data_IF_665451438867
#
_entry.id   IF_665451438867
#
_cell.length_a   1.000
_cell.length_b   1.000
_cell.length_c   1.000
_cell.angle_alpha   90.00
_cell.angle_beta   90.00
_cell.angle_gamma   90.00
#
_symmetry.space_group_name_H-M   'P 1'
#
loop_
_entity.id
_entity.type
_entity.pdbx_description
1 polymer ?
#
# COMPACT_ATOMS: atom_id res chain seq x y z
N UNK A 1 31.22 -11.27 -22.88
CA UNK A 1 29.86 -11.08 -22.30
C UNK A 1 29.11 -12.33 -22.13
N UNK A 2 28.78 -12.00 -20.78
CA UNK A 2 27.92 -13.47 -20.60
C UNK A 2 26.20 -13.04 -20.93
N UNK A 3 26.35 -13.87 -21.58
CA UNK A 3 24.41 -14.04 -21.95
C UNK A 3 23.53 -13.63 -20.89
N UNK A 4 23.25 -12.69 -20.49
CA UNK A 4 22.10 -12.87 -19.04
C UNK A 4 21.06 -13.35 -19.95
N UNK A 5 20.27 -13.99 -18.78
CA UNK A 5 18.87 -14.89 -18.98
C UNK A 5 18.03 -13.81 -18.81
N UNK A 6 17.08 -13.48 -20.00
CA UNK A 6 15.97 -12.89 -20.23
C UNK A 6 15.03 -12.54 -18.66
N UNK A 7 15.04 -13.66 -17.96
CA UNK A 7 14.36 -13.55 -16.66
C UNK A 7 15.09 -12.80 -15.76
N UNK A 8 16.44 -12.90 -15.80
CA UNK A 8 17.01 -12.44 -14.76
C UNK A 8 17.11 -10.84 -14.91
N UNK A 9 16.89 -10.30 -16.16
CA UNK A 9 16.70 -9.10 -16.76
C UNK A 9 15.77 -8.40 -16.42
N UNK A 10 14.41 -9.40 -16.98
CA UNK A 10 13.29 -8.75 -16.07
C UNK A 10 12.98 -8.27 -14.73
N UNK A 11 13.75 -9.43 -13.80
CA UNK A 11 14.02 -9.43 -12.82
C UNK A 11 14.62 -8.61 -11.44
N UNK A 12 15.92 -8.09 -12.16
CA UNK A 12 16.43 -7.02 -11.84
C UNK A 12 15.61 -5.76 -12.49
N UNK A 13 14.91 -5.16 -13.74
CA UNK A 13 13.95 -4.15 -13.88
C UNK A 13 12.61 -4.18 -12.83
N UNK A 14 12.25 -5.42 -12.47
CA UNK A 14 11.05 -5.28 -11.68
C UNK A 14 11.76 -4.63 -10.08
N UNK A 15 13.01 -5.58 -9.82
CA UNK A 15 13.52 -4.34 -8.17
C UNK A 15 13.89 -2.99 -8.87
N UNK A 16 14.22 -2.89 -9.98
CA UNK A 16 14.34 -1.54 -10.38
C UNK A 16 13.10 -0.09 -10.08
N UNK A 17 12.00 -1.06 -10.29
CA UNK A 17 10.44 -0.35 -10.48
C UNK A 17 10.00 -0.47 -8.92
N UNK A 18 11.09 -1.09 -7.73
CA UNK A 18 10.48 -1.22 -6.26
C UNK A 18 9.52 -1.96 -6.49
N UNK A 19 9.31 -3.18 -7.24
CA UNK A 19 8.47 -4.37 -7.64
C UNK A 19 8.74 -5.48 -6.25
N UNK A 20 10.08 -5.53 -6.64
CA UNK A 20 10.62 -6.82 -5.82
C UNK A 20 11.74 -6.11 -4.89
N UNK A 21 11.84 -6.60 -3.50
CA UNK A 21 12.92 -5.89 -2.43
C UNK A 21 14.12 -6.83 -3.32
N UNK A 22 15.08 -6.21 -2.82
CA UNK A 22 16.47 -5.96 -3.02
C UNK A 22 17.43 -7.69 -2.68
N UNK A 23 16.29 -8.41 -1.49
CA UNK A 23 16.33 -9.63 -0.95
C UNK A 23 15.92 -10.55 -1.83
N UNK A 24 15.19 -10.28 -2.66
CA UNK A 24 13.65 -11.53 -3.35
C UNK A 24 14.86 -12.43 -3.83
N UNK A 25 14.47 -13.68 -3.83
CA UNK A 25 15.34 -15.10 -3.98
C UNK A 25 15.84 -15.20 -5.61
N UNK A 26 14.95 -14.11 -6.08
CA UNK A 26 14.88 -13.97 -8.03
C UNK A 26 16.43 -13.08 -8.09
N UNK A 27 16.65 -12.38 -7.69
CA UNK A 27 17.85 -11.74 -7.43
C UNK A 27 19.19 -12.42 -7.13
N UNK A 28 18.97 -13.39 -6.00
CA UNK A 28 19.97 -14.22 -5.18
C UNK A 28 20.80 -14.76 -6.54
N UNK A 29 22.09 -15.56 -6.17
CA UNK A 29 22.93 -16.66 -6.91
C UNK A 29 22.57 -18.13 -7.76
N UNK A 30 21.06 -18.29 -6.19
CA UNK A 30 20.34 -19.31 -6.61
C UNK A 30 19.25 -19.11 -7.18
N UNK A 31 18.90 -17.77 -8.02
CA UNK A 31 17.42 -17.08 -8.44
C UNK A 31 17.58 -18.19 -9.86
N UNK A 32 15.97 -18.51 -10.23
CA UNK A 32 15.88 -19.06 -11.04
C UNK A 32 14.19 -18.57 -12.13
N UNK A 33 14.01 -18.58 -13.36
CA UNK A 33 12.58 -18.09 -14.06
C UNK A 33 11.22 -18.81 -13.28
N UNK A 34 11.65 -20.14 -12.34
CA UNK A 34 10.49 -20.22 -11.40
C UNK A 34 10.05 -19.17 -10.48
N UNK A 35 11.32 -18.86 -9.49
CA UNK A 35 11.17 -17.68 -8.83
C UNK A 35 10.31 -16.12 -8.91
N UNK A 36 10.68 -16.15 -10.21
CA UNK A 36 9.95 -14.82 -10.89
C UNK A 36 8.66 -15.34 -11.23
N UNK A 37 8.22 -16.45 -11.61
CA UNK A 37 6.98 -16.68 -12.27
C UNK A 37 6.20 -16.86 -10.98
N UNK A 38 6.67 -17.20 -9.66
CA UNK A 38 5.75 -17.34 -8.64
C UNK A 38 5.94 -15.49 -7.49
N UNK A 39 6.69 -14.63 -8.34
CA UNK A 39 6.38 -13.26 -7.52
C UNK A 39 5.55 -12.57 -8.46
N UNK A 40 5.22 -13.09 -9.55
CA UNK A 40 4.24 -12.90 -10.67
C UNK A 40 2.63 -13.33 -10.90
N UNK A 41 2.25 -14.40 -10.31
CA UNK A 41 1.46 -15.36 -10.50
C UNK A 41 0.37 -14.84 -9.86
N UNK A 42 0.06 -13.71 -8.65
CA UNK A 42 -1.20 -13.19 -7.94
C UNK A 42 -1.01 -12.12 -9.01
N UNK A 43 -0.50 -11.31 -10.37
CA UNK A 43 -1.01 -10.41 -10.98
C UNK A 43 -0.59 -8.95 -9.54
N UNK A 44 -0.06 -9.48 -8.27
CA UNK A 44 -0.57 -7.93 -7.73
C UNK A 44 0.77 -7.28 -8.06
N UNK A 45 2.19 -7.87 -8.08
CA UNK A 45 3.14 -7.04 -8.78
C UNK A 45 3.18 -6.55 -9.91
N UNK A 46 2.49 -7.05 -11.17
CA UNK A 46 2.32 -7.01 -12.39
C UNK A 46 1.44 -5.84 -12.14
N UNK A 47 0.39 -5.47 -11.89
CA UNK A 47 -0.43 -4.11 -11.26
C UNK A 47 0.44 -3.13 -10.36
N UNK A 48 1.12 -3.06 -9.64
CA UNK A 48 1.71 -2.26 -8.97
C UNK A 48 3.40 -1.54 -9.57
N UNK A 49 3.66 -2.23 -11.02
CA UNK A 49 4.41 -1.95 -11.66
C UNK A 49 3.85 -0.79 -12.57
N UNK A 50 2.79 -0.85 -13.24
CA UNK A 50 1.87 0.11 -13.65
C UNK A 50 1.66 1.18 -13.35
N UNK A 51 1.61 1.43 -11.47
CA UNK A 51 1.73 2.46 -10.66
C UNK A 51 3.02 3.18 -10.75
N UNK A 52 3.91 2.62 -10.72
CA UNK A 52 5.33 3.10 -10.76
C UNK A 52 5.67 4.05 -11.69
N UNK A 53 5.30 3.18 -13.25
CA UNK A 53 5.66 3.57 -14.03
C UNK A 53 4.74 4.57 -14.68
N UNK A 54 3.61 4.54 -14.50
CA UNK A 54 2.64 5.89 -14.32
C UNK A 54 3.24 7.31 -13.49
N UNK A 55 4.01 7.43 -12.70
CA UNK A 55 4.72 8.22 -11.91
C UNK A 55 3.59 8.65 -10.55
N UNK A 56 2.59 7.11 -10.15
CA UNK A 56 1.72 6.97 -9.30
C UNK A 56 0.22 7.81 -9.98
N UNK A 57 0.53 8.05 -11.18
CA UNK A 57 -0.57 8.37 -11.90
C UNK A 57 -2.11 7.65 -12.48
N UNK A 58 -1.79 6.50 -12.01
CA UNK A 58 -2.55 5.24 -12.40
C UNK A 58 -2.75 4.45 -10.92
N UNK A 59 -4.10 5.05 -10.19
CA UNK A 59 -4.08 4.39 -9.17
C UNK A 59 -4.59 2.75 -8.95
N UNK A 60 -3.89 1.70 -9.58
CA UNK A 60 -4.13 0.36 -9.67
C UNK A 60 -5.18 -0.30 -8.09
N UNK A 61 -4.71 0.32 -7.40
CA UNK A 61 -5.40 0.33 -6.10
C UNK A 61 -6.90 0.61 -5.91
N UNK A 62 -7.53 1.71 -6.24
CA UNK A 62 -8.80 2.36 -6.20
C UNK A 62 -9.80 1.04 -7.46
N UNK A 63 -9.13 0.35 -8.08
CA UNK A 63 -10.06 -0.20 -9.17
C UNK A 63 -10.44 -1.37 -8.73
N UNK A 64 -11.73 -1.23 -8.68
CA UNK A 64 -13.29 -2.17 -8.05
C UNK A 64 -12.92 -4.06 -8.60
N UNK A 65 -11.92 -4.24 -9.76
CA UNK A 65 -11.38 -5.38 -10.01
C UNK A 65 -9.88 -5.79 -9.70
N UNK A 66 -9.32 -4.95 -8.62
CA UNK A 66 -8.07 -5.05 -7.96
C UNK A 66 -8.20 -6.13 -6.94
N UNK A 67 -7.41 -7.24 -6.56
CA UNK A 67 -7.16 -7.95 -5.32
C UNK A 67 -6.19 -7.84 -4.96
N UNK A 68 -5.87 -7.01 -3.70
CA UNK A 68 -4.61 -7.04 -2.99
C UNK A 68 -4.06 -8.00 -2.34
N UNK A 69 -4.88 -8.91 -1.71
CA UNK A 69 -4.49 -10.06 -1.25
C UNK A 69 -4.86 -11.81 -2.18
N UNK A 70 -5.06 -12.08 -3.22
CA UNK A 70 -5.54 -12.96 -3.99
C UNK A 70 -5.57 -14.17 -2.96
N UNK A 71 -4.99 -14.62 -2.20
CA UNK A 71 -5.33 -15.94 -1.11
C UNK A 71 -5.14 -17.06 -1.92
N UNK A 72 -4.47 -17.05 -2.92
CA UNK A 72 -3.77 -18.39 -4.16
C UNK A 72 -5.42 -18.37 -4.98
N UNK A 73 -6.54 -17.60 -4.82
CA UNK A 73 -8.04 -18.01 -5.70
C UNK A 73 -7.57 -17.68 -7.24
N UNK A 74 -7.36 -18.61 -7.80
CA UNK A 74 -7.05 -18.64 -9.25
C UNK A 74 -7.88 -17.69 -10.34
N UNK A 75 -9.29 -17.31 -9.72
CA UNK A 75 -10.03 -16.69 -9.77
C UNK A 75 -9.69 -14.88 -9.68
N UNK A 76 -8.78 -14.31 -8.50
CA UNK A 76 -8.68 -13.45 -8.12
C UNK A 76 -7.31 -13.24 -8.40
N UNK A 77 -6.27 -14.05 -8.83
CA UNK A 77 -5.34 -14.10 -9.22
C UNK A 77 -5.37 -13.70 -11.04
N UNK A 78 -5.97 -14.45 -11.36
CA UNK A 78 -6.79 -14.15 -13.12
C UNK A 78 -7.26 -12.76 -13.05
N UNK A 79 -8.35 -12.48 -12.35
CA UNK A 79 -8.63 -11.28 -12.30
C UNK A 79 -7.54 -10.17 -12.48
N UNK A 80 -6.80 -10.40 -11.47
CA UNK A 80 -5.94 -8.75 -11.39
C UNK A 80 -4.62 -8.84 -12.82
N UNK A 81 -4.34 -10.28 -13.25
CA UNK A 81 -4.03 -10.53 -14.72
C UNK A 81 -4.49 -9.92 -15.81
N UNK A 82 -6.40 -10.21 -15.81
CA UNK A 82 -6.54 -9.55 -16.83
C UNK A 82 -6.82 -8.09 -16.57
N UNK A 83 -6.81 -7.21 -15.56
CA UNK A 83 -6.26 -5.88 -15.13
C UNK A 83 -5.55 -5.35 -16.16
N UNK A 84 -4.31 -5.95 -15.11
CA UNK A 84 -2.68 -5.63 -15.66
C UNK A 84 -2.92 -5.45 -17.25
N UNK A 85 -3.31 -6.88 -18.14
CA UNK A 85 -3.21 -6.30 -19.22
C UNK A 85 -4.22 -5.49 -20.05
N UNK A 86 -5.48 -5.17 -19.47
CA UNK A 86 -6.28 -4.19 -19.90
C UNK A 86 -5.65 -2.51 -19.91
N UNK A 87 -5.08 -2.25 -18.70
CA UNK A 87 -4.41 -1.23 -18.64
C UNK A 87 -2.99 -0.91 -19.35
N UNK A 88 -1.90 -1.95 -19.69
CA UNK A 88 -1.40 -2.04 -20.76
C UNK A 88 -2.05 -1.74 -22.05
N UNK A 89 -3.20 -2.20 -22.46
CA UNK A 89 -3.85 -1.67 -23.72
C UNK A 89 -3.94 -0.26 -23.73
N UNK A 90 -4.93 -0.26 -22.86
CA UNK A 90 -5.74 1.13 -22.64
C UNK A 90 -4.50 2.77 -22.27
N UNK A 91 -3.63 2.48 -21.03
CA UNK A 91 -2.73 3.57 -20.55
C UNK A 91 -0.71 3.49 -21.40
N UNK A 92 -0.73 2.27 -21.64
CA UNK A 92 0.55 2.61 -22.53
C UNK A 92 0.70 1.75 -23.52
N UNK A 93 -0.60 1.99 -24.01
CA UNK A 93 -0.43 1.59 -25.93
C UNK A 93 0.11 0.63 -26.22
N UNK A 94 -0.14 -0.43 -25.70
CA UNK A 94 0.57 -1.57 -25.76
C UNK A 94 -0.40 -2.30 -26.68
N UNK A 95 -0.08 -2.68 -28.09
CA UNK A 95 -1.04 -3.31 -28.78
C UNK A 95 -1.27 -4.84 -28.79
N UNK A 96 -2.67 -5.32 -28.78
CA UNK A 96 -3.20 -6.49 -28.47
C UNK A 96 -2.56 -7.70 -28.81
N UNK A 97 -1.52 -7.72 -30.24
CA UNK A 97 -0.99 -8.75 -30.86
C UNK A 97 0.08 -9.13 -29.03
N UNK A 98 0.53 -8.61 -28.92
CA UNK A 98 1.50 -8.76 -27.54
C UNK A 98 1.06 -8.82 -25.92
N UNK A 99 -0.40 -8.87 -26.13
CA UNK A 99 -0.94 -8.82 -24.56
C UNK A 99 -1.37 -10.08 -24.26
N UNK A 100 -0.99 -10.66 -22.92
CA UNK A 100 -0.87 -11.65 -22.30
C UNK A 100 -2.72 -12.27 -22.11
N UNK A 101 -3.18 -13.87 -21.79
CA UNK A 101 -3.53 -14.44 -21.37
C UNK A 101 -3.17 -14.57 -19.57
N UNK A 102 -4.28 -14.80 -18.88
CA UNK A 102 -3.86 -15.44 -17.49
C UNK A 102 -3.23 -16.22 -17.33
N UNK A 103 -3.33 -17.43 -17.95
CA UNK A 103 -3.31 -18.41 -18.16
C UNK A 103 -1.33 -18.67 -18.44
N UNK A 104 -1.13 -17.31 -19.25
CA UNK A 104 0.26 -17.23 -19.88
C UNK A 104 1.17 -17.12 -18.69
N UNK A 105 0.81 -16.44 -17.57
CA UNK A 105 1.05 -16.60 -16.35
C UNK A 105 0.78 -17.26 -15.35
N UNK A 106 -0.17 -17.68 -14.99
CA UNK A 106 -1.00 -17.71 -13.76
C UNK A 106 -0.52 -19.89 -13.60
N UNK A 107 0.00 -20.31 -15.10
CA UNK A 107 -0.41 -21.66 -15.44
C UNK A 107 1.53 -21.58 -16.17
N UNK A 108 2.52 -20.64 -15.93
CA UNK A 108 3.26 -20.40 -16.50
C UNK A 108 3.16 -20.96 -17.78
N UNK A 109 2.55 -20.99 -18.88
CA UNK A 109 2.31 -21.93 -19.85
C UNK A 109 2.91 -20.97 -20.99
N UNK A 110 3.12 -19.72 -21.06
CA UNK A 110 3.80 -19.47 -22.21
C UNK A 110 4.72 -17.98 -21.26
N UNK A 111 5.43 -18.38 -20.49
CA UNK A 111 5.75 -17.13 -19.66
C UNK A 111 7.04 -16.41 -20.27
N UNK A 112 7.68 -16.72 -21.34
CA UNK A 112 8.18 -15.98 -21.92
C UNK A 112 7.57 -14.89 -22.97
N UNK A 113 6.25 -14.69 -23.24
CA UNK A 113 5.52 -14.07 -23.47
C UNK A 113 5.26 -12.82 -22.90
N UNK A 114 4.99 -13.35 -21.30
CA UNK A 114 5.09 -12.26 -20.46
C UNK A 114 5.99 -11.33 -20.02
N UNK A 115 7.43 -12.37 -19.98
CA UNK A 115 8.74 -11.10 -20.27
C UNK A 115 8.85 -10.27 -21.30
N UNK A 116 8.73 -10.75 -22.08
CA UNK A 116 8.47 -10.15 -23.76
C UNK A 116 7.58 -8.73 -23.31
N UNK A 117 6.21 -8.79 -22.84
CA UNK A 117 4.97 -7.65 -22.57
C UNK A 117 5.74 -7.11 -21.86
N UNK A 118 6.37 -7.59 -21.05
CA UNK A 118 7.24 -6.25 -19.28
C UNK A 118 8.38 -6.02 -20.20
N UNK A 119 9.07 -6.36 -21.08
CA UNK A 119 10.17 -5.20 -22.10
C UNK A 119 9.40 -4.20 -22.48
N UNK A 120 8.54 -4.69 -23.65
CA UNK A 120 7.73 -3.56 -24.96
C UNK A 120 7.43 -2.37 -23.30
N UNK A 121 6.24 -3.14 -22.29
CA UNK A 121 5.81 -2.05 -21.39
C UNK A 121 6.98 -0.99 -20.69
N UNK A 122 8.03 -1.55 -20.29
CA UNK A 122 10.00 -0.74 -19.77
C UNK A 122 10.01 0.00 -20.92
N UNK A 123 9.99 -0.35 -22.44
CA UNK A 123 10.14 0.47 -23.11
C UNK A 123 9.69 1.47 -23.97
N UNK A 124 7.88 1.27 -23.43
CA UNK A 124 7.11 2.32 -23.99
C UNK A 124 7.43 3.50 -23.06
N UNK A 125 6.83 5.20 -24.38
CA UNK A 125 6.85 5.87 -23.68
C UNK A 125 6.46 6.30 -22.98
N UNK A 126 5.72 6.41 -22.24
CA UNK A 126 4.81 6.50 -20.65
C UNK A 126 6.11 6.06 -19.79
N UNK A 127 5.96 4.50 -19.68
CA UNK A 127 7.37 4.30 -18.47
C UNK A 127 8.33 4.89 -18.85
N UNK A 128 8.98 5.34 -19.59
CA UNK A 128 10.23 5.96 -19.87
C UNK A 128 9.94 7.75 -19.26
N UNK A 129 8.83 7.71 -18.48
CA UNK A 129 8.67 9.58 -18.45
C UNK A 129 8.86 9.31 -16.78
N UNK A 130 8.66 7.77 -16.14
CA UNK A 130 9.33 7.62 -14.53
C UNK A 130 10.61 7.85 -14.31
N UNK A 131 11.87 7.68 -15.78
CA UNK A 131 12.70 7.66 -15.51
C UNK A 131 13.97 6.48 -15.63
N UNK A 132 13.19 5.39 -15.17
CA UNK A 132 12.85 3.98 -15.10
C UNK A 132 14.30 3.38 -16.26
N UNK A 133 14.91 3.51 -16.10
CA UNK A 133 15.83 2.58 -17.67
C UNK A 133 15.18 0.90 -17.88
N UNK A 134 14.54 0.91 -19.00
CA UNK A 134 13.74 -0.19 -19.56
C UNK A 134 14.55 -1.39 -19.53
N UNK A 135 14.33 -2.92 -20.03
CA UNK A 135 14.95 -3.76 -20.72
C UNK A 135 14.15 -4.72 -22.08
N UNK A 136 14.74 -5.23 -22.40
CA UNK A 136 16.40 -5.26 -22.39
C UNK A 136 17.60 -3.83 -22.94
N UNK A 137 18.51 -4.15 -22.86
CA UNK A 137 19.31 -2.50 -22.82
C UNK A 137 19.65 -2.62 -24.08
N UNK A 138 19.90 -1.03 -24.81
CA UNK A 138 19.77 -1.29 -26.44
C UNK A 138 20.71 -2.04 -27.16
N UNK A 139 21.57 -2.36 -26.26
CA UNK A 139 22.77 -3.20 -27.22
C UNK A 139 22.51 -5.40 -27.04
N UNK A 140 20.88 -5.36 -26.77
CA UNK A 140 20.56 -6.44 -26.25
C UNK A 140 19.10 -7.18 -27.05
N UNK A 141 19.08 -7.92 -26.95
CA UNK A 141 17.93 -8.85 -27.22
C UNK A 141 17.26 -9.98 -26.75
N UNK A 142 15.87 -9.60 -26.57
CA UNK A 142 15.22 -11.12 -26.02
C UNK A 142 15.21 -12.31 -26.48
N UNK A 143 15.62 -13.32 -26.02
CA UNK A 143 16.35 -14.87 -26.31
C UNK A 143 14.94 -15.08 -26.30
N UNK A 144 13.73 -14.21 -26.71
CA UNK A 144 12.72 -15.02 -26.17
C UNK A 144 11.91 -16.17 -26.54
N UNK A 145 12.40 -17.02 -27.60
CA UNK A 145 11.76 -18.45 -28.04
C UNK A 145 12.22 -19.57 -27.09
N UNK A 146 13.14 -19.43 -25.98
CA UNK A 146 13.84 -20.72 -25.79
C UNK A 146 12.69 -21.44 -24.33
N UNK A 147 12.84 -22.68 -25.54
CA UNK A 147 12.14 -24.43 -25.23
C UNK A 147 11.70 -24.41 -22.94
N UNK A 148 12.86 -23.38 -22.71
CA UNK A 148 13.25 -23.70 -21.17
C UNK A 148 11.81 -22.93 -20.75
N UNK A 149 11.38 -22.22 -21.40
CA UNK A 149 10.40 -21.22 -20.62
C UNK A 149 8.79 -22.61 -20.45
N UNK A 150 8.57 -23.06 -21.96
CA UNK A 150 7.53 -24.13 -22.31
C UNK A 150 7.64 -25.39 -20.73
N UNK A 151 8.66 -25.62 -19.90
CA UNK A 151 8.76 -26.54 -19.62
C UNK A 151 7.94 -26.22 -17.86
N UNK A 152 8.35 -24.78 -17.66
CA UNK A 152 7.22 -24.15 -16.32
C UNK A 152 6.27 -24.56 -16.19
N UNK A 153 5.81 -24.58 -17.03
CA UNK A 153 4.02 -25.34 -16.48
C UNK A 153 4.26 -26.99 -15.84
N UNK A 154 4.88 -27.62 -16.01
CA UNK A 154 4.87 -28.90 -15.13
C UNK A 154 5.46 -28.68 -14.24
N UNK A 155 6.56 -27.70 -13.47
CA UNK A 155 6.89 -27.50 -12.45
C UNK A 155 6.06 -26.39 -11.75
N UNK A 156 5.44 -25.70 -12.16
CA UNK A 156 4.05 -24.11 -11.50
C UNK A 156 3.21 -25.42 -11.11
N UNK A 157 2.74 -26.45 -11.50
CA UNK A 157 1.71 -27.31 -12.04
C UNK A 157 2.04 -28.32 -10.08
N UNK A 158 3.43 -28.42 -10.02
CA UNK A 158 4.14 -29.13 -9.09
C UNK A 158 4.12 -28.22 -7.91
N UNK A 159 4.23 -26.80 -8.06
CA UNK A 159 4.05 -25.90 -6.67
C UNK A 159 2.85 -25.66 -6.20
N UNK A 160 1.97 -25.72 -6.54
CA UNK A 160 0.90 -25.65 -6.37
C UNK A 160 -0.15 -26.32 -5.15
N UNK A 161 1.02 -27.56 -5.19
CA UNK A 161 0.61 -28.62 -4.39
C UNK A 161 1.53 -28.35 -2.87
N UNK A 162 2.51 -27.35 -3.11
CA UNK A 162 3.17 -27.01 -2.00
C UNK A 162 2.81 -26.13 -1.12
N UNK A 163 2.70 -25.78 0.30
CA UNK A 163 1.90 -24.94 0.81
C UNK A 163 3.57 -24.53 1.62
N UNK A 164 4.17 -23.42 0.60
CA UNK A 164 5.77 -22.58 1.46
C UNK A 164 5.01 -21.76 1.98
N UNK A 165 6.01 -21.31 3.38
CA UNK A 165 5.50 -19.98 4.16
C UNK A 165 6.49 -19.03 3.78
N UNK A 166 7.36 -19.36 2.50
CA UNK A 166 8.28 -18.54 2.00
C UNK A 166 7.79 -17.91 1.03
N UNK A 167 6.67 -18.01 0.37
CA UNK A 167 5.90 -16.82 -0.49
C UNK A 167 5.87 -15.85 -0.09
N UNK A 168 6.43 -14.48 -0.57
CA UNK A 168 6.49 -13.21 -0.46
C UNK A 168 5.11 -12.66 -0.72
N UNK A 169 3.90 -13.18 0.21
CA UNK A 169 2.41 -12.27 0.20
C UNK A 169 2.74 -11.00 0.00
N UNK A 170 2.26 -10.36 -1.27
CA UNK A 170 2.97 -9.34 -1.62
C UNK A 170 1.49 -8.45 -0.35
N UNK A 171 0.84 -8.96 -0.19
CA UNK A 171 -0.12 -8.26 0.90
C UNK A 171 0.40 -8.37 2.42
N UNK A 172 1.86 -9.52 2.79
CA UNK A 172 2.58 -9.10 3.80
C UNK A 172 3.47 -7.80 4.02
N UNK A 173 3.90 -7.20 2.48
CA UNK A 173 4.51 -6.08 2.58
C UNK A 173 3.69 -5.09 2.25
N UNK A 174 2.41 -4.98 2.37
CA UNK A 174 1.49 -3.72 2.53
C UNK A 174 0.99 -3.65 4.30
N UNK A 175 0.59 -5.27 4.72
CA UNK A 175 0.88 -4.89 6.14
C UNK A 175 2.02 -3.94 7.02
N UNK A 176 3.33 -4.64 6.18
CA UNK A 176 4.44 -4.19 6.61
C UNK A 176 4.65 -2.28 6.79
N UNK A 177 3.79 -2.40 5.44
CA UNK A 177 3.82 -0.51 5.08
C UNK A 177 2.69 0.07 5.87
N UNK A 178 1.69 -0.32 5.99
CA UNK A 178 0.58 -0.06 7.16
C UNK A 178 1.29 -0.04 8.41
N UNK A 179 2.42 -0.91 8.73
CA UNK A 179 2.76 -1.25 10.64
C UNK A 179 3.85 0.02 10.15
N UNK A 180 4.66 0.03 9.27
CA UNK A 180 5.77 1.24 9.12
C UNK A 180 5.18 2.63 9.53
N UNK A 181 3.90 2.73 8.61
CA UNK A 181 3.51 4.14 8.87
C UNK A 181 2.76 4.11 9.96
N UNK A 182 2.01 3.43 10.83
CA UNK A 182 1.95 3.63 12.28
C UNK A 182 3.24 3.77 13.18
N UNK A 183 4.00 2.94 12.89
CA UNK A 183 5.46 3.24 13.68
C UNK A 183 5.65 4.37 13.58
N UNK A 184 5.76 5.08 12.12
CA UNK A 184 6.20 6.59 12.18
C UNK A 184 5.33 7.52 12.63
N UNK A 185 3.62 7.63 12.78
CA UNK A 185 3.01 8.15 13.28
C UNK A 185 3.22 8.22 14.75
N UNK A 186 3.17 7.13 15.42
CA UNK A 186 3.11 7.11 16.82
C UNK A 186 4.42 6.95 18.08
N UNK A 187 5.45 6.89 16.96
CA UNK A 187 6.75 6.84 17.55
C UNK A 187 7.52 8.93 16.88
N UNK A 188 6.53 9.24 16.17
CA UNK A 188 7.17 10.37 15.15
C UNK A 188 8.25 10.44 14.69
N UNK A 189 9.08 9.56 14.19
CA UNK A 189 10.15 9.05 13.54
C UNK A 189 11.19 9.21 14.55
N UNK A 190 11.26 8.94 15.93
CA UNK A 190 11.99 8.31 16.74
C UNK A 190 12.25 6.51 16.68
N UNK A 191 13.30 6.28 16.06
CA UNK A 191 13.78 5.12 15.88
C UNK A 191 14.04 5.49 17.76
N UNK A 192 13.15 4.37 18.18
CA UNK A 192 13.46 4.41 20.01
C UNK A 192 14.72 3.67 19.96
N UNK A 193 15.75 4.43 19.98
CA UNK A 193 16.96 4.19 20.32
C UNK A 193 16.83 4.35 21.87
N UNK A 194 17.19 3.01 22.59
CA UNK A 194 17.00 3.09 23.86
C UNK A 194 18.16 3.83 24.50
N UNK A 195 17.90 4.95 24.99
CA UNK A 195 18.71 6.02 25.60
C UNK A 195 18.60 5.00 27.15
N UNK A 196 19.00 4.25 27.21
CA UNK A 196 19.78 3.82 28.25
C UNK A 196 20.54 5.00 29.65
N UNK A 197 20.04 5.81 29.97
CA UNK A 197 20.06 6.81 30.98
C UNK A 197 18.96 6.99 31.06
N UNK A 198 18.71 6.48 32.44
CA UNK A 198 18.43 7.68 34.12
C UNK A 198 17.48 6.36 34.67
N UNK A 199 17.53 5.63 35.86
CA UNK A 199 16.99 5.72 37.26
C UNK A 199 15.97 4.23 36.72
N UNK A 200 16.69 3.42 36.99
CA UNK A 200 15.48 2.19 37.39
C UNK A 200 14.41 2.34 37.56
N UNK A 201 13.98 1.82 36.18
CA UNK A 201 12.91 1.82 35.74
C UNK A 201 12.63 0.73 35.50
N UNK A 202 11.91 -0.12 36.38
CA UNK A 202 11.53 -1.54 35.84
C UNK A 202 10.60 -1.98 34.85
N UNK A 203 10.91 -2.71 33.66
CA UNK A 203 10.21 -3.32 32.74
C UNK A 203 8.51 -2.78 32.60
N UNK A 204 8.13 -3.16 33.44
CA UNK A 204 6.81 -3.12 33.35
C UNK A 204 6.69 -1.26 33.76
N UNK A 205 7.13 -0.74 34.14
CA UNK A 205 7.41 1.04 34.11
C UNK A 205 7.28 1.67 32.86
N UNK A 206 8.02 0.53 32.20
CA UNK A 206 8.78 1.10 31.08
C UNK A 206 7.28 1.31 29.39
N UNK A 207 7.28 -0.09 29.98
CA UNK A 207 5.83 -0.48 29.30
C UNK A 207 4.54 0.31 29.34
N UNK A 208 4.34 0.87 30.68
CA UNK A 208 3.23 1.74 30.97
C UNK A 208 3.44 2.88 30.67
N UNK A 209 4.77 3.56 30.40
CA UNK A 209 4.54 4.71 29.68
C UNK A 209 4.58 4.83 28.18
N UNK A 210 5.22 3.36 27.42
CA UNK A 210 5.05 3.59 26.14
C UNK A 210 3.50 3.38 25.62
N UNK A 211 3.03 2.78 26.31
CA UNK A 211 1.19 2.99 26.27
C UNK A 211 0.69 4.28 26.55
N UNK A 212 0.67 4.84 27.72
CA UNK A 212 1.01 6.37 27.44
C UNK A 212 1.05 6.70 26.52
N UNK A 213 2.71 7.36 25.80
CA UNK A 213 2.79 8.37 24.95
C UNK A 213 2.42 8.07 23.78
N UNK A 214 2.38 6.44 23.26
CA UNK A 214 1.53 5.85 21.80
C UNK A 214 0.36 6.57 21.82
N UNK A 215 -0.63 6.34 23.01
CA UNK A 215 -1.83 6.99 23.11
C UNK A 215 -2.63 8.21 23.35
N UNK A 216 -1.09 8.86 23.38
CA UNK A 216 -1.10 10.42 23.05
C UNK A 216 -0.93 10.57 22.12
N UNK A 217 -0.15 10.22 21.05
CA UNK A 217 0.72 10.59 19.91
C UNK A 217 -0.82 10.00 18.90
N UNK A 218 -1.61 8.79 18.93
CA UNK A 218 -2.52 8.58 18.27
C UNK A 218 -3.88 9.82 18.85
N UNK A 219 -4.17 10.52 19.85
CA UNK A 219 -5.13 11.15 20.26
C UNK A 219 -4.94 12.63 19.28
N UNK A 220 -3.30 13.21 19.71
CA UNK A 220 -2.90 14.43 19.01
C UNK A 220 -2.85 14.16 17.47
N UNK A 221 -2.83 12.86 16.48
CA UNK A 221 -3.91 12.80 15.27
C UNK A 221 -4.66 12.76 15.37
N UNK A 222 -5.73 11.86 15.80
CA UNK A 222 -7.28 12.06 15.43
C UNK A 222 -7.34 13.50 15.21
N UNK A 223 -6.71 14.26 16.73
CA UNK A 223 -7.20 15.67 16.88
C UNK A 223 -6.98 16.11 15.70
N UNK A 224 -5.54 15.94 14.71
CA UNK A 224 -4.67 16.91 13.76
C UNK A 224 -5.41 16.85 12.62
N UNK A 225 -6.35 15.66 12.19
CA UNK A 225 -7.53 14.83 11.61
C UNK A 225 -8.94 15.68 11.24
N UNK A 226 -9.01 15.84 12.58
CA UNK A 226 -10.45 17.40 13.00
C UNK A 226 -10.10 18.12 12.68
N UNK A 227 -8.94 18.99 13.30
CA UNK A 227 -8.76 20.30 13.24
C UNK A 227 -8.18 20.81 11.43
N UNK A 228 -7.81 20.28 10.71
CA UNK A 228 -7.74 19.95 9.36
C UNK A 228 -9.35 20.44 9.01
N UNK A 229 -10.05 19.68 9.79
CA UNK A 229 -11.67 20.14 9.48
C UNK A 229 -12.09 21.81 9.71
N UNK A 230 -12.07 21.42 10.97
CA UNK A 230 -12.39 22.41 11.60
C UNK A 230 -12.10 23.90 10.79
N UNK A 231 -10.27 23.91 10.92
CA UNK A 231 -9.82 24.93 9.82
C UNK A 231 -11.17 25.29 8.37
N UNK A 232 -11.10 24.14 7.79
CA UNK A 232 -11.94 24.09 6.29
C UNK A 232 -13.03 25.06 6.46
N UNK A 233 -14.04 24.13 7.67
CA UNK A 233 -15.34 24.29 7.85
C UNK A 233 -15.45 26.12 8.08
N UNK A 234 -14.62 26.33 9.10
CA UNK A 234 -14.75 27.27 10.01
C UNK A 234 -14.65 28.99 8.67
N UNK A 235 -13.14 28.72 8.14
CA UNK A 235 -13.29 29.69 6.74
C UNK A 235 -14.31 29.56 5.76
N UNK A 236 -14.92 28.13 5.60
CA UNK A 236 -16.10 28.12 4.17
C UNK A 236 -17.19 29.13 4.87
N UNK A 237 -17.61 28.57 6.26
CA UNK A 237 -18.72 29.91 6.95
C UNK A 237 -18.58 31.15 6.99
N UNK A 238 -16.92 31.52 6.98
CA UNK A 238 -16.76 33.30 7.57
C UNK A 238 -16.79 33.52 6.23
N UNK A 239 -16.09 32.84 4.98
CA UNK A 239 -15.82 33.20 3.56
C UNK A 239 -17.38 33.44 2.84
N UNK A 240 -18.51 32.62 3.19
CA UNK A 240 -19.85 32.17 2.70
C UNK A 240 -21.06 33.55 3.41
N UNK A 241 -20.73 33.95 4.48
CA UNK A 241 -21.05 35.45 5.16
C UNK A 241 -20.64 36.73 4.50
N UNK A 242 -19.45 36.80 4.35
CA UNK A 242 -18.46 38.14 3.88
C UNK A 242 -17.92 38.03 3.02
N UNK A 243 -18.60 38.84 1.83
CA UNK A 243 -18.00 39.40 0.45
C UNK A 243 -16.89 40.04 0.71
N UNK A 244 -15.67 39.52 0.87
CA UNK A 244 -14.32 40.15 0.49
C UNK A 244 -13.22 39.40 1.75
N UNK A 245 -11.91 39.43 0.93
CA UNK A 245 -11.18 38.90 1.46
C UNK A 245 -10.82 37.60 1.07
N UNK A 246 -9.87 37.35 -0.20
CA UNK A 246 -9.74 36.05 -0.48
C UNK A 246 -8.22 35.29 0.21
N UNK A 247 -8.13 33.81 0.61
CA UNK A 247 -7.96 32.95 0.87
C UNK A 247 -6.89 33.14 2.45
N UNK A 248 -7.42 31.96 3.07
CA UNK A 248 -6.82 30.20 2.75
C UNK A 248 -7.78 29.37 2.79
N UNK A 249 -6.82 28.46 2.34
CA UNK A 249 -7.97 27.11 2.23
C UNK A 249 -9.21 26.64 1.99
N UNK A 250 -9.56 26.97 1.25
CA UNK A 250 -11.04 27.11 0.80
C UNK A 250 -11.36 25.79 -0.07
N UNK A 251 -12.76 24.91 0.50
CA UNK A 251 -13.72 24.44 -0.80
C UNK A 251 -13.02 23.29 -2.06
N UNK A 252 -12.34 22.56 -1.28
CA UNK A 252 -11.87 21.52 -2.24
C UNK A 252 -12.72 20.23 -1.99
N UNK A 253 -12.92 19.93 -0.60
CA UNK A 253 -14.32 18.62 -0.42
C UNK A 253 -16.00 19.57 -0.37
N UNK A 254 -16.94 18.73 -0.61
CA UNK A 254 -18.06 19.31 -0.36
C UNK A 254 -18.42 18.90 1.30
N UNK A 255 -19.20 19.35 2.12
CA UNK A 255 -19.84 19.03 3.77
C UNK A 255 -20.19 16.94 3.31
N UNK A 256 -20.51 16.96 2.73
CA UNK A 256 -21.11 15.48 2.25
C UNK A 256 -19.72 14.61 1.90
N UNK A 257 -18.54 15.44 1.45
CA UNK A 257 -17.74 14.58 1.25
C UNK A 257 -16.65 14.40 1.83
N UNK A 258 -16.13 15.16 3.06
CA UNK A 258 -15.88 15.36 4.17
C UNK A 258 -16.33 14.55 5.18
N UNK A 259 -17.54 14.41 5.44
CA UNK A 259 -18.49 13.61 6.51
C UNK A 259 -18.45 12.14 6.22
N UNK A 260 -18.42 12.17 4.85
CA UNK A 260 -18.24 10.94 4.82
C UNK A 260 -16.77 10.20 4.56
N UNK A 261 -15.90 11.06 4.53
CA UNK A 261 -14.23 10.36 4.38
C UNK A 261 -13.97 10.39 6.47
N UNK A 262 -14.57 10.94 6.82
CA UNK A 262 -14.13 11.49 8.19
C UNK A 262 -15.21 10.59 9.16
N UNK A 263 -15.97 10.18 8.57
CA UNK A 263 -17.07 8.96 9.42
C UNK A 263 -16.46 8.31 10.50
N UNK A 264 -16.47 8.67 11.88
CA UNK A 264 -16.73 8.06 12.95
C UNK A 264 -15.21 8.59 13.95
N UNK A 265 -14.35 9.81 13.16
CA UNK A 265 -13.36 9.93 13.33
C UNK A 265 -13.27 11.04 14.78
N UNK A 266 -14.21 11.56 15.12
CA UNK A 266 -14.65 12.87 16.19
C UNK A 266 -14.92 11.62 17.44
N UNK A 267 -15.88 10.61 16.59
CA UNK A 267 -15.83 9.95 17.99
C UNK A 267 -15.14 8.68 18.52
N UNK A 268 -13.90 8.12 17.79
CA UNK A 268 -12.82 7.36 17.96
C UNK A 268 -12.23 8.70 18.64
N UNK A 269 -11.39 9.95 18.37
CA UNK A 269 -11.27 11.11 19.27
C UNK A 269 -11.67 10.72 20.45
N UNK A 270 -12.96 11.22 20.46
CA UNK A 270 -13.69 11.43 21.90
C UNK A 270 -13.32 9.98 23.34
N UNK A 271 -13.33 8.54 22.44
CA UNK A 271 -12.87 7.62 23.26
C UNK A 271 -11.46 7.42 23.28
N UNK A 272 -10.87 7.95 22.45
CA UNK A 272 -9.41 7.81 22.42
C UNK A 272 -8.95 9.02 23.69
N UNK A 273 -9.28 10.20 23.70
CA UNK A 273 -9.13 11.45 24.52
C UNK A 273 -9.67 11.14 25.80
N UNK A 274 -10.72 10.38 26.08
CA UNK A 274 -11.12 9.94 27.88
C UNK A 274 -9.92 8.81 28.20
N UNK A 275 -9.82 7.74 26.77
CA UNK A 275 -8.96 6.42 27.45
C UNK A 275 -7.46 6.93 27.74
N UNK A 276 -7.10 8.42 27.80
CA UNK A 276 -6.08 9.06 27.70
C UNK A 276 -5.69 9.16 28.72
N UNK A 277 -7.36 10.12 29.41
CA UNK A 277 -7.34 10.92 30.22
C UNK A 277 -7.23 9.69 31.47
N UNK A 278 -7.87 8.65 31.52
CA UNK A 278 -8.18 7.90 32.46
C UNK A 278 -6.97 7.02 32.84
N UNK A 279 -5.68 6.96 31.52
CA UNK A 279 -4.62 6.04 31.79
C UNK A 279 -3.71 7.34 32.16
N UNK A 280 -3.95 8.35 31.98
CA UNK A 280 -3.17 9.38 33.19
C UNK A 280 -2.90 9.28 34.58
N UNK A 281 -4.76 9.16 34.76
CA UNK A 281 -4.88 9.28 36.38
C UNK A 281 -4.65 7.91 36.97
N UNK A 282 -4.66 6.67 35.93
CA UNK A 282 -4.39 5.63 36.56
C UNK A 282 -2.19 5.34 36.41
N UNK A 283 -1.61 6.33 36.24
CA UNK A 283 -0.29 6.50 36.23
C UNK A 283 0.21 7.72 37.27
N UNK A 284 -0.71 8.10 37.90
CA UNK A 284 -0.20 9.39 38.48
C UNK A 284 0.08 8.79 39.79
N UNK A 285 1.24 9.69 40.73
CA UNK A 285 1.54 9.26 41.85
C UNK A 285 0.42 8.85 43.21
N UNK A 286 -1.29 9.26 42.62
CA UNK A 286 -2.18 8.83 43.38
C UNK A 286 -3.05 7.53 43.28
N UNK A 287 -2.57 6.82 42.36
CA UNK A 287 -3.01 5.81 41.55
C UNK A 287 -4.62 5.56 41.64
N UNK A 288 -5.57 6.56 41.62
CA UNK A 288 -6.94 6.85 41.46
C UNK A 288 -7.69 5.71 40.70
N UNK A 289 -6.88 5.13 39.84
CA UNK A 289 -7.85 4.00 39.30
C UNK A 289 -6.94 2.83 38.63
N UNK A 290 -7.05 1.43 38.91
CA UNK A 290 -6.07 0.31 38.57
C UNK A 290 -5.94 0.31 36.65
N UNK A 291 -5.13 0.41 36.42
CA UNK A 291 -4.92 0.46 34.73
C UNK A 291 -5.76 -1.12 34.07
N UNK A 292 -5.62 -2.36 34.57
CA UNK A 292 -6.87 -2.73 34.45
C UNK A 292 -8.20 -2.30 34.09
N UNK A 293 -8.70 -1.86 35.30
CA UNK A 293 -10.41 -0.89 34.98
C UNK A 293 -10.18 -0.26 33.76
N UNK A 294 -9.12 0.77 33.94
CA UNK A 294 -9.31 1.80 32.49
C UNK A 294 -9.51 0.73 31.18
N UNK A 295 -9.09 -0.46 30.80
CA UNK A 295 -9.31 -1.18 30.26
C UNK A 295 -10.71 -1.67 29.73
N UNK A 296 -11.10 -2.30 30.92
CA UNK A 296 -12.30 -2.99 30.97
C UNK A 296 -13.40 -1.87 30.77
N UNK A 297 -12.89 -0.42 31.17
CA UNK A 297 -14.21 0.69 30.90
C UNK A 297 -14.15 0.88 29.58
N UNK A 298 -13.27 1.16 28.85
CA UNK A 298 -12.68 1.75 26.92
C UNK A 298 -13.58 0.51 26.39
N UNK A 299 -13.44 -0.78 26.89
CA UNK A 299 -13.33 -1.89 26.12
C UNK A 299 -15.05 -1.96 25.44
N UNK A 300 -15.98 -1.82 25.44
CA UNK A 300 -17.05 -1.99 25.01
C UNK A 300 -17.51 -0.82 23.95
N UNK A 301 -16.63 0.43 24.36
CA UNK A 301 -16.43 1.56 23.00
C UNK A 301 -15.93 1.68 22.42
N UNK A 302 -14.56 0.46 22.33
CA UNK A 302 -14.19 0.13 21.04
C UNK A 302 -14.81 -0.79 19.92
N UNK A 303 -15.93 -0.90 20.38
CA UNK A 303 -16.67 -1.74 19.36
C UNK A 303 -17.34 -0.57 18.49
N UNK A 304 -17.09 0.77 18.47
CA UNK A 304 -16.95 1.38 17.21
C UNK A 304 -16.23 1.04 15.90
N UNK A 305 -14.66 0.26 16.36
CA UNK A 305 -14.20 -0.13 15.26
C UNK A 305 -14.61 -0.79 14.57
N UNK A 306 -15.74 -1.83 14.59
CA UNK A 306 -16.47 -2.62 14.07
C UNK A 306 -17.52 -1.96 12.88
N UNK A 307 -17.59 -0.33 13.40
CA UNK A 307 -17.95 0.38 12.41
C UNK A 307 -17.55 1.34 11.38
N UNK A 308 -16.25 1.60 11.88
CA UNK A 308 -15.50 2.63 11.38
C UNK A 308 -14.37 1.22 10.34
N UNK A 309 -14.11 -0.07 10.58
CA UNK A 309 -13.12 -0.54 9.68
C UNK A 309 -14.29 -1.56 8.20
N UNK A 310 -15.54 -1.38 9.01
CA UNK A 310 -16.84 -1.27 7.72
C UNK A 310 -16.71 -0.65 7.09
N UNK A 311 -16.28 0.65 7.20
CA UNK A 311 -16.99 1.76 6.60
C UNK A 311 -15.30 2.67 5.83
N UNK A 312 -14.52 2.24 6.21
CA UNK A 312 -13.03 2.66 5.71
C UNK A 312 -12.81 2.53 4.53
N UNK A 313 -13.60 1.33 3.86
CA UNK A 313 -12.56 0.98 2.66
C UNK A 313 -13.72 1.64 1.55
N UNK A 314 -15.05 2.60 2.07
CA UNK A 314 -15.90 3.22 1.41
C UNK A 314 -15.43 4.37 1.19
N UNK A 315 -14.58 5.18 2.50
CA UNK A 315 -14.08 6.03 2.56
C UNK A 315 -12.74 5.87 1.71
N UNK A 316 -12.34 5.37 1.98
CA UNK A 316 -11.17 5.43 1.07
C UNK A 316 -10.87 5.24 -0.27
N UNK A 317 -12.28 4.36 -1.56
CA UNK A 317 -12.37 4.64 -2.24
C UNK A 317 -12.91 6.12 -2.99
N UNK A 318 -13.59 6.81 -1.86
CA UNK A 318 -14.36 8.12 -2.06
C UNK A 318 -12.86 8.97 -2.60
N UNK A 319 -12.19 8.91 -1.50
CA UNK A 319 -11.22 9.78 -1.44
C UNK A 319 -9.87 9.47 -3.22
N UNK A 320 -10.16 8.14 -3.25
CA UNK A 320 -9.94 8.23 -4.59
C UNK A 320 -10.11 8.59 -5.71
N UNK A 321 -11.66 8.08 -5.75
CA UNK A 321 -12.33 8.56 -6.81
C UNK A 321 -12.48 10.68 -7.16
N UNK A 322 -11.93 11.42 -5.78
CA UNK A 322 -11.47 12.55 -5.75
C UNK A 322 -10.82 13.12 -6.00
N UNK A 323 -9.25 12.30 -6.38
CA UNK A 323 -8.02 12.44 -6.56
C UNK A 323 -8.22 12.26 -7.97
N UNK A 324 -8.51 11.32 -8.57
CA UNK A 324 -8.55 11.31 -10.04
C UNK A 324 -9.49 11.73 -10.67
N UNK A 325 -10.71 12.51 -9.94
CA UNK A 325 -11.51 13.05 -11.03
C UNK A 325 -11.31 14.67 -10.70
N UNK A 326 -10.70 15.30 -9.85
CA UNK A 326 -10.35 16.56 -9.86
C UNK A 326 -8.88 17.15 -9.76
N UNK A 327 -8.16 17.71 -10.49
CA UNK A 327 -6.77 18.06 -10.55
C UNK A 327 -6.08 19.25 -9.49
N UNK A 328 -7.39 19.51 -9.08
CA UNK A 328 -7.42 20.85 -7.73
C UNK A 328 -7.61 19.99 -6.66
N UNK A 329 -8.50 18.87 -6.60
CA UNK A 329 -8.41 18.39 -5.35
C UNK A 329 -7.33 17.74 -5.11
N UNK A 330 -7.03 16.74 -6.05
CA UNK A 330 -5.77 16.06 -6.05
C UNK A 330 -4.61 17.02 -5.61
N UNK A 331 -4.07 18.07 -6.08
CA UNK A 331 -2.77 18.81 -5.77
C UNK A 331 -2.57 19.23 -4.35
N UNK A 332 -4.17 19.32 -3.70
CA UNK A 332 -4.42 19.60 -1.95
C UNK A 332 -4.42 18.79 -1.23
N UNK A 333 -4.93 17.16 -1.80
CA UNK A 333 -4.73 16.25 -1.11
C UNK A 333 -3.33 15.78 -0.83
N UNK A 334 -2.08 15.27 -2.03
CA UNK A 334 -1.09 15.02 -2.04
C UNK A 334 0.12 15.63 -1.19
#
# INVERSE_FOLDING_TARGET
MEDEDDWRQCAEWLNRCQVLPDDHPVLGPNGNALHLVQALVDGVALCRVLGTLSNNQLDVRSMKDFSPNPQNSQFLCCQNIRLFTQLCEKEFDIARPFLIQPNDIYQAKNFGKAIALLSKLSLSPRAQLSGIVGFPPENSKLQTTHEYYNNLEEFAATLDKLPDPSRTNYAQMEEETKEKLYDTVVHQGSTSIYSTNSESVTARSSCIREIVDTEKNYVDLLKMLLEVCEFAFTIYVLLHYSQKYKAPLTGVLSPEELDEVLRYIEELHTIHRELLGNLSLATSQMNFVSLSEVFLQVRDRLLIYGKYCGHVQRAQSLVVELIRNDVDKRTRIE
#
